data_IF_250045512812
#
_entry.id   IF_250045512812
#
_cell.length_a   1.000
_cell.length_b   1.000
_cell.length_c   1.000
_cell.angle_alpha   90.00
_cell.angle_beta   90.00
_cell.angle_gamma   90.00
#
_symmetry.space_group_name_H-M   'P 1'
#
loop_
_entity.id
_entity.type
_entity.pdbx_description
1 polymer ?
#
# COMPACT_ATOMS: atom_id res chain seq x y z
N UNK A 1 -15.19 -5.38 -4.58
CA UNK A 1 -14.58 -3.90 -5.70
C UNK A 1 -13.93 -4.56 -6.07
N UNK A 2 -14.04 -4.14 -7.67
CA UNK A 2 -13.20 -4.30 -8.52
C UNK A 2 -12.48 -2.51 -8.35
N UNK A 3 -10.86 -2.81 -8.57
CA UNK A 3 -10.48 -1.70 -8.66
C UNK A 3 -9.01 -1.44 -9.53
N UNK A 4 -9.60 -0.03 -10.45
CA UNK A 4 -8.92 -0.09 -11.93
C UNK A 4 -7.52 0.57 -11.15
N UNK A 5 -7.20 0.80 -10.27
CA UNK A 5 -5.55 1.04 -9.82
C UNK A 5 -4.69 -0.26 -10.03
N UNK A 6 -5.42 -1.36 -9.69
CA UNK A 6 -4.55 -2.74 -9.53
C UNK A 6 -3.98 -2.92 -11.11
N UNK A 7 -4.70 -2.27 -11.76
CA UNK A 7 -4.04 -2.82 -13.43
C UNK A 7 -3.15 -2.19 -13.71
N UNK A 8 -2.41 -2.67 -14.51
CA UNK A 8 -0.87 -2.16 -15.04
C UNK A 8 -0.78 -0.95 -15.71
N UNK A 9 -1.92 -1.09 -16.49
CA UNK A 9 -2.30 0.25 -17.49
C UNK A 9 -3.18 1.22 -16.87
N UNK A 10 -3.33 1.57 -15.67
CA UNK A 10 -4.60 2.23 -15.31
C UNK A 10 -4.58 3.52 -16.03
N UNK A 11 -5.13 4.52 -16.39
CA UNK A 11 -5.30 5.61 -17.03
C UNK A 11 -5.88 6.71 -16.10
N UNK A 12 -6.27 6.34 -14.81
CA UNK A 12 -6.16 7.21 -13.64
C UNK A 12 -5.48 8.06 -13.46
N UNK A 13 -5.61 9.10 -13.12
CA UNK A 13 -4.71 10.26 -12.48
C UNK A 13 -4.44 9.35 -11.06
N UNK A 14 -3.26 10.04 -10.09
CA UNK A 14 -2.89 9.57 -8.98
C UNK A 14 -4.28 9.75 -8.35
N UNK A 15 -4.37 11.17 -7.80
CA UNK A 15 -5.72 11.74 -7.36
C UNK A 15 -6.87 11.10 -7.25
N UNK A 16 -7.22 10.59 -8.38
CA UNK A 16 -7.98 9.42 -9.08
C UNK A 16 -8.53 8.33 -8.31
N UNK A 17 -7.37 7.85 -8.32
CA UNK A 17 -6.61 6.73 -7.84
C UNK A 17 -6.98 6.42 -6.58
N UNK A 18 -6.48 7.48 -5.58
CA UNK A 18 -6.18 8.01 -4.44
C UNK A 18 -8.00 7.76 -3.80
N UNK A 19 -8.34 8.72 -4.53
CA UNK A 19 -10.37 8.84 -4.31
C UNK A 19 -10.60 7.57 -4.43
N UNK A 20 -10.54 6.72 -5.42
CA UNK A 20 -10.99 5.19 -5.20
C UNK A 20 -10.48 4.43 -4.69
N UNK A 21 -9.36 4.34 -3.92
CA UNK A 21 -8.72 3.46 -2.69
C UNK A 21 -9.89 3.96 -1.50
N UNK A 22 -9.94 5.28 -1.46
CA UNK A 22 -10.49 5.89 -0.31
C UNK A 22 -12.11 5.39 -0.22
N UNK A 23 -12.75 5.40 -1.36
CA UNK A 23 -14.08 4.54 -1.57
C UNK A 23 -14.25 3.59 -1.43
N UNK A 24 -13.52 2.40 -1.79
CA UNK A 24 -13.30 1.39 -1.04
C UNK A 24 -12.92 1.10 -0.14
N UNK A 25 -12.18 1.70 0.84
CA UNK A 25 -12.30 1.38 2.39
C UNK A 25 -13.33 2.06 2.93
N UNK A 26 -14.36 3.14 2.54
CA UNK A 26 -15.52 3.53 2.87
C UNK A 26 -16.45 2.06 2.68
N UNK A 27 -16.62 1.62 1.38
CA UNK A 27 -17.32 0.60 1.06
C UNK A 27 -17.04 -0.38 1.61
N UNK A 28 -15.61 -0.93 2.67
CA UNK A 28 -15.35 -1.98 3.17
C UNK A 28 -16.02 -1.97 4.83
N UNK A 29 -16.79 -0.31 5.31
CA UNK A 29 -16.30 0.36 6.89
C UNK A 29 -15.66 0.51 7.22
N UNK A 30 -14.08 0.56 6.84
CA UNK A 30 -12.97 1.29 7.67
C UNK A 30 -13.03 2.42 7.18
N UNK A 31 -12.75 3.12 8.23
CA UNK A 31 -12.08 4.82 8.02
C UNK A 31 -10.59 4.98 6.84
N UNK A 32 -10.69 5.86 6.25
CA UNK A 32 -9.78 6.30 5.83
C UNK A 32 -9.00 7.26 7.05
N UNK A 33 -7.70 7.48 7.14
CA UNK A 33 -7.18 7.89 7.93
C UNK A 33 -6.71 9.07 6.78
N UNK A 34 -6.62 10.70 7.89
CA UNK A 34 -6.60 11.90 7.44
C UNK A 34 -5.50 12.70 7.91
N UNK A 35 -4.21 12.99 7.38
CA UNK A 35 -3.24 13.55 7.78
C UNK A 35 -4.10 14.90 8.14
N UNK A 36 -2.76 15.60 9.59
CA UNK A 36 -3.01 16.50 10.42
C UNK A 36 -2.15 17.73 9.11
N UNK A 37 -2.72 19.39 9.72
CA UNK A 37 -1.93 20.10 9.19
C UNK A 37 -0.97 20.37 9.11
N UNK A 38 -0.28 20.30 7.76
CA UNK A 38 1.27 19.83 7.54
C UNK A 38 1.82 18.83 7.12
N UNK A 39 1.37 17.63 7.48
CA UNK A 39 1.57 16.75 7.36
C UNK A 39 1.19 15.84 6.02
N UNK A 40 2.04 15.66 5.16
CA UNK A 40 1.25 14.44 3.59
C UNK A 40 1.55 12.95 3.73
N UNK A 41 1.92 12.56 5.26
CA UNK A 41 2.28 11.22 5.15
C UNK A 41 1.13 10.45 4.82
N UNK A 42 0.01 10.22 5.12
CA UNK A 42 -1.21 9.48 5.20
C UNK A 42 -2.19 9.39 3.73
N UNK A 43 -1.49 10.76 2.86
CA UNK A 43 -1.15 10.48 1.72
C UNK A 43 -0.63 9.95 0.67
N UNK A 44 0.68 10.35 1.09
CA UNK A 44 1.90 9.37 0.84
C UNK A 44 1.84 8.29 0.78
N UNK A 45 1.49 7.20 1.84
CA UNK A 45 1.13 6.19 2.04
C UNK A 45 0.03 5.59 0.95
N UNK A 46 -1.19 6.33 0.84
CA UNK A 46 -2.37 5.85 0.22
C UNK A 46 -1.94 5.96 -1.44
N UNK A 47 -1.39 6.65 -1.75
CA UNK A 47 -0.33 6.74 -3.07
C UNK A 47 0.80 5.28 -3.05
N UNK A 48 0.89 4.84 -2.12
CA UNK A 48 1.78 3.88 -2.62
C UNK A 48 0.94 2.48 -2.96
N UNK A 49 -0.32 2.58 -2.48
CA UNK A 49 -1.35 1.68 -3.04
C UNK A 49 -1.69 1.97 -3.90
N UNK A 50 -1.73 2.47 -4.59
CA UNK A 50 -2.30 3.21 -6.31
C UNK A 50 -1.23 2.88 -7.40
N UNK A 51 -0.18 3.25 -6.86
CA UNK A 51 1.44 2.73 -7.49
C UNK A 51 1.78 1.41 -7.95
N UNK A 52 1.36 1.16 -6.35
CA UNK A 52 1.99 -0.15 -6.75
C UNK A 52 0.57 -1.78 -6.93
N UNK A 53 -0.49 -0.71 -6.93
CA UNK A 53 -1.63 -1.68 -7.51
C UNK A 53 -2.17 -2.60 -6.28
N UNK A 54 -2.02 -2.09 -5.27
CA UNK A 54 -2.58 -3.10 -4.09
C UNK A 54 -3.53 -2.54 -2.79
N UNK A 55 -4.54 -3.45 -2.57
CA UNK A 55 -5.77 -3.10 -1.42
C UNK A 55 -5.02 -3.65 -0.24
N UNK A 56 -6.20 -3.04 1.03
CA UNK A 56 -5.72 -3.33 2.26
C UNK A 56 -6.56 -4.60 2.84
N UNK A 57 -6.54 -5.24 2.14
CA UNK A 57 -5.97 -6.96 2.75
C UNK A 57 -4.82 -7.06 3.62
N UNK A 58 -4.70 -8.13 4.10
CA UNK A 58 -3.68 -8.31 5.43
C UNK A 58 -2.57 -8.64 4.57
N UNK A 59 -2.74 -9.35 3.67
CA UNK A 59 -1.16 -10.12 2.69
C UNK A 59 -0.80 -9.06 1.68
N UNK A 60 -2.13 -8.06 0.98
CA UNK A 60 -1.14 -6.89 0.24
C UNK A 60 -0.95 -5.97 1.26
N UNK A 61 -1.32 -5.41 2.36
CA UNK A 61 -0.82 -4.72 3.21
C UNK A 61 0.52 -5.06 3.64
N UNK A 62 1.18 -6.00 3.79
CA UNK A 62 2.19 -6.94 3.93
C UNK A 62 3.44 -6.75 2.87
N UNK A 63 2.39 -7.08 1.52
CA UNK A 63 2.88 -6.84 0.24
C UNK A 63 3.51 -5.56 0.16
N UNK A 64 2.45 -4.44 0.38
CA UNK A 64 2.82 -3.06 0.35
C UNK A 64 4.29 -2.52 1.13
N UNK A 65 4.30 -3.22 2.46
CA UNK A 65 5.18 -3.10 3.28
C UNK A 65 6.72 -3.35 2.50
N UNK A 66 6.48 -4.42 1.92
CA UNK A 66 7.99 -5.04 0.86
C UNK A 66 8.16 -3.74 -0.23
N UNK A 67 7.04 -3.56 -1.18
CA UNK A 67 7.50 -2.28 -1.60
C UNK A 67 7.58 -1.01 -0.85
N UNK A 68 7.27 -0.61 -0.14
CA UNK A 68 7.66 0.44 0.31
C UNK A 68 9.51 0.51 0.85
N UNK A 69 9.90 -0.73 1.53
CA UNK A 69 11.04 -1.31 1.91
C UNK A 69 11.77 -1.49 0.55
N UNK A 70 11.59 -1.77 -0.46
CA UNK A 70 12.58 -2.15 -1.57
C UNK A 70 12.17 -1.44 -2.85
N UNK A 71 11.24 -0.53 -2.85
CA UNK A 71 10.60 0.20 -4.25
C UNK A 71 10.41 1.25 -4.07
N UNK A 72 10.71 2.08 -2.80
CA UNK A 72 10.59 3.82 -2.55
C UNK A 72 11.79 4.23 -1.87
N UNK A 73 11.77 5.06 -2.25
CA UNK A 73 12.64 6.39 -1.37
C UNK A 73 12.35 6.91 -0.57
N UNK A 74 13.13 7.09 0.56
CA UNK A 74 12.17 7.97 1.77
C UNK A 74 13.29 8.53 2.96
N UNK A 75 13.47 9.21 3.24
CA UNK A 75 13.88 9.69 4.53
C UNK A 75 13.11 8.97 5.62
N UNK A 76 14.21 8.37 7.05
CA UNK A 76 14.03 7.40 7.66
C UNK A 76 12.98 8.51 8.65
N UNK A 77 13.18 9.44 8.78
CA UNK A 77 12.57 10.07 10.06
C UNK A 77 11.34 10.65 9.90
N UNK A 78 11.13 10.95 8.58
CA UNK A 78 9.71 10.76 8.18
C UNK A 78 8.67 9.62 8.50
N UNK A 79 9.65 8.15 7.78
CA UNK A 79 9.00 7.21 7.69
C UNK A 79 8.03 6.33 9.43
N UNK A 80 9.32 7.10 10.54
CA UNK A 80 9.54 6.75 11.72
C UNK A 80 7.68 7.62 12.24
N UNK A 81 7.35 8.54 11.51
CA UNK A 81 6.59 9.68 12.00
C UNK A 81 5.41 8.71 12.31
N UNK A 82 5.14 8.20 10.54
CA UNK A 82 4.05 7.11 10.56
C UNK A 82 3.62 6.10 11.45
N UNK A 83 4.62 5.11 12.02
CA UNK A 83 4.29 4.33 12.94
C UNK A 83 3.92 4.62 14.00
N UNK A 84 4.41 6.31 14.47
CA UNK A 84 4.32 6.63 15.71
C UNK A 84 2.65 7.52 15.51
N UNK A 85 1.77 6.93 14.98
CA UNK A 85 0.43 7.61 14.39
C UNK A 85 -0.20 6.93 15.28
N UNK A 86 -1.10 7.67 16.40
CA UNK A 86 -2.02 7.01 17.46
C UNK A 86 -3.10 5.73 16.47
N UNK A 87 -3.57 5.62 15.22
CA UNK A 87 -4.33 5.00 14.65
C UNK A 87 -3.50 3.70 13.97
N UNK A 88 -1.89 3.73 14.04
CA UNK A 88 -1.38 2.57 13.53
C UNK A 88 -1.14 1.82 14.30
N UNK A 89 -1.18 2.67 15.94
CA UNK A 89 -1.00 1.82 16.94
C UNK A 89 -2.23 0.94 17.31
N UNK A 90 -3.44 1.78 17.53
CA UNK A 90 -4.61 1.26 17.74
C UNK A 90 -4.91 -0.27 16.31
N UNK A 91 -4.41 0.24 15.07
CA UNK A 91 -4.44 -0.85 14.22
C UNK A 91 -3.59 -2.11 14.51
N UNK A 92 -2.41 -2.30 15.04
CA UNK A 92 -1.70 -2.62 15.27
C UNK A 92 -1.91 -3.85 16.77
N UNK A 93 -2.83 -3.05 17.59
CA UNK A 93 -3.19 -3.71 18.84
C UNK A 93 -4.86 -3.98 18.87
N UNK A 94 -5.13 -3.78 17.58
CA UNK A 94 -6.70 -4.45 17.61
C UNK A 94 -6.24 -5.84 16.44
N UNK A 95 -5.06 -5.92 15.93
CA UNK A 95 -4.61 -7.16 14.98
C UNK A 95 -4.11 -8.02 16.01
N UNK A 96 -3.37 -7.58 17.21
CA UNK A 96 -2.74 -8.41 18.21
C UNK A 96 -3.84 -9.23 19.24
N UNK A 97 -5.61 -8.08 19.17
CA UNK A 97 -5.94 -8.65 20.11
C UNK A 97 -6.99 -9.62 19.67
N UNK A 98 -7.33 -9.53 18.01
CA UNK A 98 -7.99 -10.72 17.29
C UNK A 98 -7.06 -11.96 16.95
N UNK A 99 -6.64 -11.66 16.48
CA UNK A 99 -5.17 -12.76 16.22
C UNK A 99 -4.27 -13.30 16.97
N UNK A 100 -3.50 -12.28 17.39
CA UNK A 100 -2.40 -12.37 18.80
C UNK A 100 -1.47 -12.62 18.20
N UNK A 101 -0.19 -12.82 18.66
CA UNK A 101 0.98 -13.19 17.69
C UNK A 101 1.20 -14.69 16.66
N UNK A 102 0.08 -15.54 17.24
CA UNK A 102 -0.24 -16.61 15.43
C UNK A 102 0.06 -15.99 14.36
N UNK A 103 -1.48 -15.02 14.40
CA UNK A 103 -1.60 -14.25 13.52
C UNK A 103 -0.73 -13.67 12.07
N UNK A 104 0.21 -12.76 13.17
CA UNK A 104 1.19 -12.12 12.69
C UNK A 104 2.40 -13.14 12.37
N UNK A 105 2.88 -14.02 12.50
CA UNK A 105 3.69 -15.35 11.75
C UNK A 105 3.11 -16.11 10.99
N UNK A 106 1.87 -16.07 10.90
CA UNK A 106 1.40 -17.32 9.85
C UNK A 106 0.92 -16.29 8.62
N UNK A 107 0.72 -14.69 8.70
CA UNK A 107 0.86 -14.13 7.88
C UNK A 107 1.86 -13.51 6.93
N UNK A 108 3.59 -13.55 7.73
CA UNK A 108 4.70 -13.54 7.73
C UNK A 108 5.10 -14.52 6.64
N UNK A 109 4.71 -15.76 6.91
CA UNK A 109 4.77 -17.56 6.25
C UNK A 109 4.29 -17.93 4.89
N UNK A 110 3.00 -16.88 5.38
CA UNK A 110 2.00 -17.01 4.14
C UNK A 110 2.46 -15.83 2.76
N UNK A 111 2.85 -14.84 3.04
CA UNK A 111 3.32 -13.68 2.03
C UNK A 111 4.65 -13.96 1.43
N UNK A 112 5.45 -14.95 2.17
CA UNK A 112 6.58 -15.04 1.55
C UNK A 112 7.17 -14.96 0.19
N UNK A 113 5.88 -15.96 -0.62
CA UNK A 113 6.10 -15.89 -2.21
C UNK A 113 5.67 -14.74 -2.89
N UNK A 114 4.18 -13.61 -2.19
CA UNK A 114 4.63 -12.26 -2.91
C UNK A 114 5.57 -11.48 -2.42
N UNK A 115 5.93 -11.79 -1.31
CA UNK A 115 7.41 -10.85 -0.82
C UNK A 115 8.67 -10.82 -1.99
N UNK A 116 9.00 -12.30 -2.33
CA UNK A 116 9.63 -12.34 -3.15
C UNK A 116 9.88 -11.97 -4.68
N UNK A 117 8.05 -12.27 -4.99
CA UNK A 117 7.83 -11.79 -6.54
C UNK A 117 7.86 -10.13 -5.95
N UNK A 118 7.61 -8.93 -5.30
CA UNK A 118 7.82 -8.07 -5.19
C UNK A 118 9.08 -7.42 -5.08
N UNK A 119 9.89 -8.43 -4.29
CA UNK A 119 11.83 -7.96 -4.38
C UNK A 119 12.28 -8.11 -5.66
N UNK A 120 11.60 -9.05 -6.47
CA UNK A 120 12.10 -9.27 -8.05
C UNK A 120 11.95 -7.94 -8.81
N UNK A 121 10.53 -7.87 -8.82
CA UNK A 121 9.55 -6.65 -9.61
C UNK A 121 10.83 -5.31 -8.90
N UNK A 122 11.06 -5.03 -7.57
CA UNK A 122 11.54 -3.65 -7.25
C UNK A 122 12.97 -3.24 -7.99
N UNK A 123 13.44 -4.73 -7.87
CA UNK A 123 14.83 -4.66 -8.79
C UNK A 123 15.15 -4.32 -10.29
N UNK A 124 14.03 -4.31 -11.06
CA UNK A 124 13.92 -3.71 -12.47
C UNK A 124 13.48 -2.12 -12.34
N UNK A 125 12.84 -1.98 -11.26
CA UNK A 125 12.65 -0.16 -11.63
C UNK A 125 13.64 0.71 -11.75
N UNK A 126 13.67 1.30 -13.28
CA UNK A 126 14.59 2.23 -13.43
C UNK A 126 14.66 3.45 -12.24
N UNK A 127 14.10 3.81 -11.15
CA UNK A 127 14.25 4.15 -10.49
C UNK A 127 13.22 4.51 -9.41
N UNK A 128 13.87 4.20 -7.95
CA UNK A 128 12.84 4.35 -6.62
C UNK A 128 11.69 5.39 -6.83
N UNK A 129 10.27 5.24 -5.99
CA UNK A 129 9.32 5.50 -6.34
C UNK A 129 9.60 6.86 -4.89
N UNK A 130 9.55 7.87 -5.42
CA UNK A 130 9.80 9.08 -4.16
C UNK A 130 8.93 8.96 -3.20
N UNK A 131 9.00 8.51 -1.67
CA UNK A 131 7.82 8.65 -1.07
C UNK A 131 7.53 9.99 -0.24
N UNK A 132 8.27 11.05 -0.87
CA UNK A 132 7.48 12.27 -0.60
C UNK A 132 7.63 12.66 -2.59
N UNK A 133 6.41 12.37 -3.30
CA UNK A 133 6.68 12.71 -4.37
C UNK A 133 6.26 14.18 -4.63
N UNK A 134 6.54 14.99 -5.48
CA UNK A 134 6.13 16.33 -6.18
C UNK A 134 4.61 16.38 -6.39
N UNK A 135 3.73 17.34 -5.59
CA UNK A 135 2.17 17.77 -5.55
C UNK A 135 1.87 17.59 -6.82
N UNK A 136 2.41 17.96 -8.04
CA UNK A 136 1.73 17.86 -9.08
C UNK A 136 1.37 16.47 -9.92
N UNK A 137 2.19 15.44 -9.23
CA UNK A 137 2.09 14.18 -9.78
C UNK A 137 0.97 13.94 -9.33
N UNK A 138 -0.08 14.58 -8.74
CA UNK A 138 -1.14 14.06 -8.20
C UNK A 138 -2.54 13.93 -9.70
N UNK A 139 -1.68 14.95 -10.70
CA UNK A 139 -2.61 15.22 -11.64
C UNK A 139 -1.89 14.30 -12.85
N UNK A 140 -0.84 13.46 -12.52
CA UNK A 140 -0.68 12.76 -13.66
C UNK A 140 -1.43 11.28 -13.90
N UNK A 141 -1.40 10.75 -14.74
CA UNK A 141 -1.85 9.51 -15.37
C UNK A 141 -0.96 8.49 -14.34
N UNK A 142 -1.38 7.38 -13.41
CA UNK A 142 -0.95 6.61 -12.69
C UNK A 142 0.03 5.66 -13.69
N UNK A 143 -0.38 5.67 -15.18
CA UNK A 143 0.51 4.56 -16.16
C UNK A 143 1.60 5.07 -16.13
N UNK A 144 1.39 6.41 -16.38
CA UNK A 144 2.44 7.53 -16.69
C UNK A 144 4.41 7.92 -15.65
N UNK A 145 3.17 7.56 -14.87
CA UNK A 145 4.15 7.39 -13.38
C UNK A 145 4.52 6.11 -13.27
N UNK A 146 4.13 5.01 -13.44
CA UNK A 146 4.79 3.76 -13.36
C UNK A 146 5.64 3.52 -14.45
N UNK A 147 5.34 4.25 -15.70
CA UNK A 147 6.30 4.15 -16.71
C UNK A 147 7.24 4.48 -16.98
N UNK A 148 7.80 6.12 -15.65
CA UNK A 148 8.58 7.32 -15.41
C UNK A 148 9.90 5.99 -15.04
N UNK A 149 8.69 5.48 -13.52
CA UNK A 149 9.66 4.51 -12.55
C UNK A 149 10.33 3.04 -12.72
N UNK A 150 9.81 2.61 -14.31
CA UNK A 150 9.83 1.27 -14.64
C UNK A 150 9.21 0.24 -13.33
N UNK A 151 7.93 0.71 -13.13
CA UNK A 151 7.22 0.15 -12.10
C UNK A 151 6.27 -1.11 -12.81
N UNK A 152 6.49 -2.64 -12.71
CA UNK A 152 5.57 -3.43 -13.15
C UNK A 152 4.57 -4.27 -11.67
N UNK A 153 3.21 -3.74 -11.66
CA UNK A 153 2.58 -4.12 -10.76
C UNK A 153 2.68 -5.34 -10.72
N UNK A 154 2.16 -6.47 -9.84
CA UNK A 154 1.83 -7.88 -9.89
C UNK A 154 0.55 -7.87 -10.41
N UNK A 155 0.41 -8.83 -11.32
CA UNK A 155 -1.11 -9.59 -12.04
C UNK A 155 -1.98 -9.65 -10.52
N UNK A 156 -3.50 -10.06 -10.81
CA UNK A 156 -4.44 -10.62 -10.10
C UNK A 156 -3.74 -12.09 -8.73
N UNK A 157 -3.11 -12.99 -9.67
CA UNK A 157 -2.84 -14.39 -9.71
C UNK A 157 -1.46 -13.75 -8.62
N UNK A 158 -0.42 -13.21 -9.29
CA UNK A 158 0.56 -12.82 -8.40
C UNK A 158 0.45 -11.75 -7.52
N UNK A 159 -0.75 -11.00 -6.80
CA UNK A 159 -1.27 -11.10 -5.52
C UNK A 159 -1.67 -11.97 -4.72
N UNK A 160 -2.36 -12.78 -5.24
CA UNK A 160 -3.13 -14.34 -4.80
C UNK A 160 -2.06 -14.63 -3.73
N UNK A 161 -2.91 -14.71 -2.35
CA UNK A 161 -1.81 -16.07 -1.66
C UNK A 161 -2.59 -17.04 -0.97
N UNK A 162 -3.68 -17.16 -1.76
CA UNK A 162 -4.71 -18.47 -1.17
C UNK A 162 -6.18 -17.32 -0.16
N UNK A 163 -6.62 -17.90 0.64
CA UNK A 163 -7.64 -17.56 1.65
C UNK A 163 -7.27 -16.60 2.27
N UNK A 164 -8.16 -14.85 2.38
CA UNK A 164 -7.28 -14.27 3.00
C UNK A 164 -7.71 -14.59 4.36
N UNK A 165 -6.62 -14.18 5.17
CA UNK A 165 -6.36 -13.97 6.45
C UNK A 165 -7.48 -12.80 6.92
N UNK A 166 -8.43 -13.25 7.96
CA UNK A 166 -9.73 -12.35 8.60
C UNK A 166 -9.19 -11.76 9.72
N UNK A 167 -9.78 -10.33 10.28
CA UNK A 167 -9.59 -9.93 11.20
C UNK A 167 -10.34 -8.62 11.27
N UNK A 168 -11.17 -8.26 12.64
CA UNK A 168 -12.20 -7.49 12.65
C UNK A 168 -12.71 -5.96 11.58
N UNK A 169 -11.10 -5.62 11.92
CA UNK A 169 -10.85 -4.33 10.72
C UNK A 169 -11.44 -2.89 11.40
N UNK A 170 -11.71 -3.36 13.04
CA UNK A 170 -11.86 -2.36 14.03
C UNK A 170 -11.32 -1.71 14.51
N UNK A 171 -10.52 -0.36 14.64
CA UNK A 171 -9.50 0.20 15.58
C UNK A 171 -9.93 1.51 15.57
#
# INVERSE_FOLDING_TARGET
MYLRYQEQDCGLTLREGIAEYHAYLEAIGRKAMVDHAGSRLILEHDATHVIFGMDTSLEQEAGLDTWLIFGCQYQWRYLRGYAQLPEIKALYKALTKDGGWLLLIKLYWKCLGLKWRIIRRTRRMTHKWPFQFPEEWLDHPVVALRAQHGISTLTREERATGDLLQWSGQY
#
